data_IF_486128140363
#
_entry.id   IF_486128140363
#
_cell.length_a   1.000
_cell.length_b   1.000
_cell.length_c   1.000
_cell.angle_alpha   90.00
_cell.angle_beta   90.00
_cell.angle_gamma   90.00
#
_symmetry.space_group_name_H-M   'P 1'
#
loop_
_entity.id
_entity.type
_entity.pdbx_description
1 polymer ?
#
# COMPACT_ATOMS: atom_id res chain seq x y z
N UNK A 1 -9.34 -0.61 34.40
CA UNK A 1 -9.63 -1.59 33.40
C UNK A 1 -8.29 -1.32 32.48
N UNK A 2 -7.90 -2.72 32.37
CA UNK A 2 -6.57 -1.83 31.25
C UNK A 2 -7.17 -2.57 30.00
N UNK A 3 -7.12 -1.59 28.77
CA UNK A 3 -7.42 -1.70 27.35
C UNK A 3 -5.67 -1.90 26.39
N UNK A 4 -5.39 -2.55 25.57
CA UNK A 4 -4.72 -2.62 24.67
C UNK A 4 -5.17 -2.79 23.58
N UNK A 5 -4.20 -1.97 22.18
CA UNK A 5 -4.85 -1.93 20.60
C UNK A 5 -3.39 -1.87 20.02
N UNK A 6 -3.33 -2.07 19.15
CA UNK A 6 -2.54 -2.09 17.91
C UNK A 6 -2.92 -1.68 16.44
N UNK A 7 -1.86 -1.05 15.53
CA UNK A 7 -2.21 -0.79 14.11
C UNK A 7 -1.04 -0.83 13.72
N UNK A 8 -0.59 -1.45 12.85
CA UNK A 8 0.67 -2.43 12.40
C UNK A 8 0.83 -2.01 10.61
N UNK A 9 1.91 -1.25 9.95
CA UNK A 9 1.74 -1.13 8.56
C UNK A 9 3.32 -2.23 8.46
N UNK A 10 3.44 -2.73 7.11
CA UNK A 10 4.14 -3.64 7.09
C UNK A 10 4.92 -3.19 5.67
N UNK A 11 5.75 -2.59 5.16
CA UNK A 11 6.51 -2.07 3.93
C UNK A 11 7.07 -2.93 3.18
N UNK A 12 6.59 -3.27 1.75
CA UNK A 12 7.04 -4.55 0.62
C UNK A 12 7.26 -3.77 -0.46
N UNK A 13 8.39 -4.29 -1.54
CA UNK A 13 8.50 -3.95 -2.76
C UNK A 13 7.98 -4.73 -4.03
N UNK A 14 6.52 -4.25 -4.10
CA UNK A 14 5.75 -5.68 -5.07
C UNK A 14 6.47 -5.15 -6.77
N UNK A 15 6.14 -6.47 -7.38
CA UNK A 15 7.05 -6.38 -8.69
C UNK A 15 6.53 -5.14 -9.69
N UNK A 16 4.74 -5.27 -9.93
CA UNK A 16 3.93 -3.98 -10.04
C UNK A 16 4.07 -3.11 -9.95
N UNK A 17 4.68 -2.42 -9.01
CA UNK A 17 5.11 -1.10 -8.21
C UNK A 17 5.82 -0.32 -9.03
N UNK A 18 7.13 -0.92 -9.89
CA UNK A 18 7.87 0.09 -10.22
C UNK A 18 7.74 -0.01 -11.57
N UNK A 19 7.59 1.62 -12.53
CA UNK A 19 7.36 1.64 -13.50
C UNK A 19 9.11 2.09 -14.38
N UNK A 20 9.12 1.67 -15.34
CA UNK A 20 10.01 2.52 -16.77
C UNK A 20 11.17 2.02 -16.37
N UNK A 21 12.26 2.92 -16.89
CA UNK A 21 13.66 2.68 -16.26
C UNK A 21 13.99 2.53 -15.06
N UNK A 22 13.50 2.65 -13.68
CA UNK A 22 13.69 2.36 -11.97
C UNK A 22 13.35 0.46 -12.53
N UNK A 23 13.05 -0.09 -13.31
CA UNK A 23 13.08 -1.88 -13.33
C UNK A 23 14.21 -2.14 -13.71
N UNK A 24 15.00 -1.51 -14.69
CA UNK A 24 16.36 -1.98 -14.65
C UNK A 24 17.10 -2.76 -13.42
N UNK A 25 17.54 -1.76 -12.46
CA UNK A 25 17.98 -2.53 -11.32
C UNK A 25 17.16 -4.53 -10.64
N UNK A 26 15.58 -3.71 -11.04
CA UNK A 26 15.17 -5.23 -10.38
C UNK A 26 14.96 -6.57 -11.67
N UNK A 27 14.80 -5.55 -12.71
CA UNK A 27 14.76 -6.97 -14.06
C UNK A 27 16.44 -7.57 -14.21
N UNK A 28 17.28 -6.81 -14.34
CA UNK A 28 18.72 -6.87 -14.61
C UNK A 28 19.53 -7.72 -13.06
N UNK A 29 19.16 -7.27 -12.50
CA UNK A 29 19.66 -7.21 -10.74
C UNK A 29 20.95 -5.86 -10.32
N UNK A 30 20.55 -5.72 -8.88
CA UNK A 30 21.00 -6.73 -8.08
C UNK A 30 20.06 -6.70 -7.01
N UNK A 31 18.83 -5.80 -7.54
CA UNK A 31 17.44 -5.74 -6.37
C UNK A 31 16.45 -6.83 -6.84
N UNK A 32 15.79 -7.45 -5.81
CA UNK A 32 14.67 -8.08 -5.92
C UNK A 32 13.48 -7.48 -5.66
N UNK A 33 12.63 -7.97 -6.26
CA UNK A 33 10.72 -8.00 -5.83
C UNK A 33 10.56 -9.01 -4.47
N UNK A 34 9.95 -8.12 -3.58
CA UNK A 34 9.78 -9.09 -2.48
C UNK A 34 7.86 -9.60 -3.20
N UNK A 35 8.01 -10.74 -2.15
CA UNK A 35 7.05 -11.60 -2.30
C UNK A 35 6.03 -10.84 -1.18
N UNK A 36 4.59 -10.77 -1.49
CA UNK A 36 3.56 -10.37 -0.84
C UNK A 36 3.47 -10.68 0.62
N UNK A 37 3.70 -9.95 1.78
CA UNK A 37 3.41 -10.44 3.41
C UNK A 37 2.20 -10.87 3.46
N UNK A 38 2.13 -12.36 4.37
CA UNK A 38 1.07 -13.18 4.63
C UNK A 38 0.27 -12.27 5.64
N UNK A 39 -0.67 -12.94 4.94
CA UNK A 39 -2.28 -12.40 5.64
C UNK A 39 -2.30 -11.87 7.06
N UNK A 40 -1.56 -12.85 7.77
CA UNK A 40 -1.37 -13.11 9.39
C UNK A 40 0.27 -13.00 9.14
N UNK A 41 0.42 -11.28 10.49
CA UNK A 41 1.71 -11.13 10.53
C UNK A 41 2.30 -12.08 11.23
N UNK A 42 3.55 -12.44 11.12
CA UNK A 42 4.69 -13.20 12.03
C UNK A 42 5.63 -12.32 12.96
N UNK A 43 6.30 -13.37 13.32
CA UNK A 43 7.52 -12.64 14.30
C UNK A 43 7.88 -11.50 13.49
N UNK A 44 7.76 -10.16 14.09
CA UNK A 44 7.89 -8.55 13.50
C UNK A 44 9.68 -8.42 13.43
N UNK A 45 10.21 -9.03 14.95
CA UNK A 45 11.68 -8.83 14.33
C UNK A 45 12.41 -10.12 13.68
N UNK A 46 11.77 -11.17 13.03
CA UNK A 46 12.27 -12.38 12.63
C UNK A 46 12.34 -11.84 10.97
N UNK A 47 11.02 -11.23 11.00
CA UNK A 47 10.34 -10.59 9.21
C UNK A 47 11.29 -9.50 9.07
N UNK A 48 11.97 -8.48 9.92
CA UNK A 48 13.18 -7.44 9.89
C UNK A 48 14.07 -7.95 9.52
N UNK A 49 14.62 -8.95 10.16
CA UNK A 49 16.19 -9.95 10.12
C UNK A 49 16.15 -10.31 8.72
N UNK A 50 14.88 -11.01 8.37
CA UNK A 50 14.86 -11.71 6.77
C UNK A 50 15.00 -11.00 5.43
N UNK A 51 14.83 -9.58 5.68
CA UNK A 51 15.14 -8.80 4.54
C UNK A 51 13.82 -8.90 3.53
N UNK A 52 12.88 -9.72 4.08
CA UNK A 52 11.27 -9.93 3.72
C UNK A 52 10.11 -8.12 3.40
N UNK A 53 10.64 -7.90 4.64
CA UNK A 53 10.40 -6.46 4.23
C UNK A 53 10.97 -5.47 4.57
N UNK A 54 10.47 -3.77 4.15
CA UNK A 54 11.50 -2.79 4.37
C UNK A 54 11.46 -2.32 5.74
N UNK A 55 10.57 -1.83 6.31
CA UNK A 55 10.34 -1.48 7.51
C UNK A 55 8.97 -1.96 7.76
N UNK A 56 8.73 -1.76 9.07
CA UNK A 56 7.11 -1.86 10.04
C UNK A 56 7.32 -0.91 10.70
N UNK A 57 5.60 -0.53 10.61
CA UNK A 57 5.89 0.79 12.25
C UNK A 57 4.59 0.42 12.33
N UNK A 58 5.03 -0.78 14.01
CA UNK A 58 4.28 -1.13 15.14
C UNK A 58 3.26 0.51 15.73
N UNK A 59 2.36 0.60 15.70
CA UNK A 59 1.55 1.94 16.59
C UNK A 59 0.78 0.78 17.99
N UNK A 60 1.14 0.64 19.28
CA UNK A 60 0.54 -0.05 20.06
C UNK A 60 1.02 1.05 21.59
N UNK A 61 -0.52 1.09 22.07
CA UNK A 61 -0.77 1.66 23.19
C UNK A 61 -1.92 1.22 23.94
N UNK A 62 -1.87 1.72 24.80
CA UNK A 62 -2.89 0.81 25.98
C UNK A 62 -3.55 2.13 26.85
N UNK A 63 -4.54 1.98 27.56
CA UNK A 63 -5.05 3.08 28.14
C UNK A 63 -5.85 2.07 29.72
N UNK A 64 -6.18 2.85 30.65
CA UNK A 64 -6.22 2.61 31.74
C UNK A 64 -7.80 3.35 32.23
N UNK A 65 -8.50 2.67 32.81
CA UNK A 65 -10.26 3.13 32.53
C UNK A 65 -10.41 2.86 34.15
N UNK A 66 -10.84 4.01 34.70
CA UNK A 66 -11.54 3.70 36.06
C UNK A 66 -12.86 4.56 36.14
N UNK A 67 -14.12 3.83 36.74
CA UNK A 67 -15.28 4.46 36.44
C UNK A 67 -15.94 5.13 34.86
N UNK A 68 -15.53 4.36 33.70
CA UNK A 68 -15.57 5.07 33.23
C UNK A 68 -14.79 6.11 32.26
N UNK A 69 -13.59 6.22 32.80
CA UNK A 69 -12.78 7.78 32.85
C UNK A 69 -11.30 6.83 32.66
N UNK A 70 -10.48 7.56 30.96
CA UNK A 70 -9.00 6.96 31.06
C UNK A 70 -8.74 8.08 32.13
N UNK A 71 -7.87 7.28 33.10
CA UNK A 71 -6.87 7.87 34.01
C UNK A 71 -5.57 7.65 34.15
N UNK A 72 -5.31 6.80 32.81
CA UNK A 72 -3.95 7.16 32.27
C UNK A 72 -3.81 6.05 31.36
N UNK A 73 -2.78 7.13 30.40
CA UNK A 73 -2.51 6.13 28.90
C UNK A 73 -0.80 5.84 28.47
N UNK A 74 -0.94 5.07 28.02
CA UNK A 74 0.84 5.04 27.48
C UNK A 74 0.85 4.08 25.70
N UNK A 75 2.21 4.96 25.32
CA UNK A 75 2.61 4.67 23.76
C UNK A 75 3.83 3.47 23.99
N UNK A 76 3.41 2.26 23.77
CA UNK A 76 4.15 1.40 23.68
C UNK A 76 4.78 1.08 21.87
N UNK A 77 4.21 1.56 20.69
CA UNK A 77 4.77 1.05 19.22
C UNK A 77 6.46 1.67 19.46
N UNK A 78 6.33 1.14 18.32
CA UNK A 78 8.10 1.53 18.02
C UNK A 78 7.88 1.27 15.69
N UNK A 79 9.02 2.01 15.30
CA UNK A 79 9.45 1.70 14.10
C UNK A 79 10.41 0.30 13.96
N UNK A 80 10.48 -0.16 12.91
CA UNK A 80 11.45 -1.52 12.73
C UNK A 80 12.27 -1.30 11.63
N UNK A 81 13.42 -1.30 11.21
CA UNK A 81 13.75 -1.12 10.06
C UNK A 81 14.45 -2.79 9.32
N UNK A 82 13.81 -3.38 8.52
CA UNK A 82 13.87 -3.90 7.88
C UNK A 82 15.48 -4.52 6.60
N UNK A 83 16.35 -5.23 6.23
CA UNK A 83 17.25 -5.39 5.75
C UNK A 83 16.85 -5.44 4.72
N UNK A 84 17.78 -4.93 3.48
CA UNK A 84 17.38 -5.12 1.79
C UNK A 84 18.52 -6.05 1.62
N UNK A 85 17.90 -6.95 0.30
CA UNK A 85 18.71 -8.42 -0.38
C UNK A 85 19.21 -7.45 -1.28
N UNK A 86 20.46 -7.45 -1.36
CA UNK A 86 21.28 -7.05 -2.82
C UNK A 86 21.83 -7.90 -2.99
N UNK A 87 21.96 -8.83 -4.83
CA UNK A 87 22.82 -9.27 -5.46
C UNK A 87 24.05 -8.93 -5.55
N UNK A 88 24.64 -8.91 -6.09
CA UNK A 88 26.36 -8.89 -6.48
C UNK A 88 26.98 -10.21 -7.51
N UNK A 89 26.25 -10.49 -8.27
CA UNK A 89 26.64 -11.96 -8.97
C UNK A 89 25.87 -12.77 -8.47
N UNK A 90 26.49 -14.15 -8.52
CA UNK A 90 25.55 -15.08 -8.15
C UNK A 90 25.60 -15.09 -6.32
N UNK A 91 26.09 -13.93 -5.43
CA UNK A 91 26.37 -14.05 -3.72
C UNK A 91 24.71 -12.84 -3.51
N UNK A 92 24.06 -13.09 -2.63
CA UNK A 92 23.44 -12.27 -2.28
C UNK A 92 23.74 -11.63 -0.63
N UNK A 93 23.72 -10.27 -0.51
CA UNK A 93 24.29 -9.64 0.60
C UNK A 93 22.84 -8.96 1.28
N UNK A 94 23.00 -8.77 2.80
CA UNK A 94 21.69 -7.88 3.68
C UNK A 94 22.11 -7.35 3.54
N UNK A 95 21.76 -5.70 3.24
CA UNK A 95 22.14 -4.32 3.83
C UNK A 95 20.95 -4.08 4.87
N UNK A 96 22.03 -3.10 5.84
CA UNK A 96 20.84 -2.46 6.71
C UNK A 96 20.17 -1.28 6.47
N UNK A 97 19.16 -1.07 5.99
CA UNK A 97 18.83 0.01 5.94
C UNK A 97 19.08 1.16 7.08
N UNK A 98 19.03 2.49 6.86
CA UNK A 98 18.94 3.45 7.94
C UNK A 98 18.05 4.11 8.79
N UNK A 99 17.66 3.71 10.21
CA UNK A 99 16.16 3.85 10.52
C UNK A 99 16.62 5.75 11.20
N UNK A 100 15.27 6.37 10.75
CA UNK A 100 15.07 7.91 11.22
C UNK A 100 14.78 7.42 12.68
N UNK A 101 14.47 8.17 13.35
CA UNK A 101 14.25 8.43 14.71
C UNK A 101 12.60 8.39 14.46
N UNK A 102 11.55 7.86 15.21
CA UNK A 102 10.39 7.66 15.42
C UNK A 102 9.81 8.54 15.48
N UNK A 103 8.72 9.00 14.92
CA UNK A 103 8.30 11.07 15.51
C UNK A 103 7.44 10.18 16.49
N UNK A 104 6.93 10.80 17.48
CA UNK A 104 6.05 10.62 18.88
C UNK A 104 4.84 11.73 19.26
N UNK A 105 4.09 12.39 18.47
CA UNK A 105 3.72 13.71 18.87
C UNK A 105 3.22 13.31 20.83
N UNK A 106 2.80 14.35 21.48
CA UNK A 106 2.11 14.20 22.44
C UNK A 106 0.53 13.30 22.24
N UNK A 107 -0.40 12.39 23.16
CA UNK A 107 -1.34 11.74 22.37
C UNK A 107 -2.03 13.05 23.03
N UNK A 108 -3.11 13.41 22.07
CA UNK A 108 -4.05 13.95 22.22
C UNK A 108 -5.48 13.14 23.03
N UNK A 109 -5.54 13.64 24.31
CA UNK A 109 -5.94 13.04 25.66
C UNK A 109 -7.27 13.71 25.86
N UNK A 110 -8.27 12.67 26.37
CA UNK A 110 -9.78 13.21 27.18
C UNK A 110 -9.89 11.82 27.96
N UNK A 111 -10.90 12.42 28.55
CA UNK A 111 -11.73 11.86 29.43
C UNK A 111 -11.94 10.17 29.00
N UNK A 112 -12.83 10.52 27.70
CA UNK A 112 -13.32 9.32 27.27
C UNK A 112 -12.40 8.94 25.97
N UNK A 113 -11.83 9.27 25.55
CA UNK A 113 -10.88 8.54 24.64
C UNK A 113 -9.35 9.25 24.41
N UNK A 114 -8.21 8.81 24.24
CA UNK A 114 -7.03 8.70 23.62
C UNK A 114 -6.48 8.54 22.04
N UNK A 115 -5.88 9.75 21.83
CA UNK A 115 -5.24 9.15 20.77
C UNK A 115 -3.87 9.42 20.26
N UNK A 116 -3.45 8.33 19.73
CA UNK A 116 -1.87 8.14 19.64
C UNK A 116 -1.65 8.69 18.12
N UNK A 117 -0.39 8.77 17.52
CA UNK A 117 0.01 9.30 16.16
C UNK A 117 1.69 8.59 16.04
N UNK A 118 2.21 7.61 15.38
CA UNK A 118 3.57 7.56 15.33
C UNK A 118 4.30 7.44 13.77
N UNK A 119 4.91 8.01 13.73
CA UNK A 119 5.70 7.89 12.57
C UNK A 119 6.37 7.06 12.40
N UNK A 120 7.16 5.72 11.55
CA UNK A 120 8.19 5.48 11.88
C UNK A 120 8.28 5.33 10.72
N UNK A 121 9.97 5.32 9.88
CA UNK A 121 10.06 5.16 8.50
C UNK A 121 12.21 5.20 8.59
N UNK A 122 12.55 4.93 7.36
CA UNK A 122 13.90 4.56 7.22
C UNK A 122 13.99 5.61 5.75
N UNK A 123 15.63 5.51 5.62
CA UNK A 123 16.65 5.63 4.29
C UNK A 123 16.98 3.75 3.63
N UNK A 124 16.65 3.55 2.55
CA UNK A 124 16.62 2.21 2.37
C UNK A 124 17.93 2.21 1.41
N UNK A 125 18.92 1.07 1.30
CA UNK A 125 19.95 1.12 0.81
C UNK A 125 19.72 1.13 -0.89
N UNK A 126 19.17 2.36 -1.09
CA UNK A 126 19.15 2.51 -2.75
C UNK A 126 19.61 4.14 -3.21
N UNK A 127 20.54 4.07 -3.85
CA UNK A 127 20.84 5.71 -4.13
C UNK A 127 20.01 5.79 -4.97
N UNK A 128 19.39 7.36 -5.06
CA UNK A 128 18.35 7.41 -5.92
C UNK A 128 18.63 9.38 -6.49
N UNK A 129 18.64 9.57 -7.98
CA UNK A 129 19.15 11.08 -8.25
C UNK A 129 18.18 11.74 -7.54
N UNK A 130 19.16 12.86 -6.62
CA UNK A 130 17.95 13.77 -6.29
C UNK A 130 18.18 15.18 -7.20
N UNK A 131 17.26 15.59 -7.68
CA UNK A 131 17.69 17.22 -8.58
C UNK A 131 17.70 18.36 -7.25
N UNK A 132 19.40 19.10 -7.69
CA UNK A 132 19.29 20.42 -6.77
C UNK A 132 18.92 21.48 -7.71
N UNK A 133 18.66 22.77 -6.71
CA UNK A 133 18.40 24.29 -7.86
C UNK A 133 19.88 25.02 -7.64
N UNK A 134 20.71 24.26 -7.23
CA UNK A 134 22.19 24.60 -7.66
C UNK A 134 23.24 23.73 -7.46
N UNK A 135 24.04 23.97 -8.14
CA UNK A 135 25.21 22.86 -8.41
C UNK A 135 26.10 21.86 -7.12
N UNK A 136 26.03 20.61 -7.15
CA UNK A 136 26.24 19.84 -8.23
C UNK A 136 24.79 19.50 -9.11
N UNK A 137 23.89 20.42 -9.02
CA UNK A 137 22.47 19.99 -9.45
C UNK A 137 22.05 18.68 -9.22
N UNK A 138 22.41 17.79 -9.27
CA UNK A 138 22.55 16.13 -8.91
C UNK A 138 22.95 16.12 -7.34
N UNK A 139 22.04 14.82 -6.75
CA UNK A 139 22.91 14.69 -5.18
C UNK A 139 22.40 12.88 -5.49
N UNK A 140 23.36 11.89 -5.09
CA UNK A 140 22.92 11.13 -5.03
C UNK A 140 22.47 10.57 -3.46
N UNK A 141 21.71 10.28 -3.01
CA UNK A 141 20.82 10.16 -1.95
C UNK A 141 19.97 9.35 -1.43
N UNK A 142 19.81 8.48 -0.65
CA UNK A 142 19.02 7.24 -0.35
C UNK A 142 17.58 7.87 -0.22
N UNK A 143 16.32 7.77 -0.59
CA UNK A 143 14.94 7.95 -0.45
C UNK A 143 15.19 8.33 0.61
N UNK A 144 14.00 8.59 1.23
CA UNK A 144 12.84 8.51 2.38
C UNK A 144 11.53 7.35 2.37
N UNK A 145 11.52 6.64 3.18
CA UNK A 145 10.43 6.02 3.22
C UNK A 145 9.54 5.93 4.66
N UNK A 146 8.16 6.00 4.85
CA UNK A 146 7.44 6.02 6.20
C UNK A 146 5.93 5.59 5.93
N UNK A 147 5.64 5.31 7.05
CA UNK A 147 4.37 5.54 7.53
C UNK A 147 3.76 6.23 8.44
N UNK A 148 3.01 7.06 8.56
CA UNK A 148 1.95 7.94 9.36
C UNK A 148 0.98 7.26 10.05
N UNK A 149 0.79 6.73 11.24
CA UNK A 149 -0.44 5.90 11.75
C UNK A 149 -1.02 6.60 13.12
N UNK A 150 -2.54 6.33 13.15
CA UNK A 150 -3.06 7.06 14.17
C UNK A 150 -3.96 5.70 14.61
N UNK A 151 -4.31 5.98 16.11
CA UNK A 151 -4.72 5.19 16.71
C UNK A 151 -5.27 5.66 17.93
N UNK A 152 -6.81 5.94 17.97
CA UNK A 152 -7.98 6.43 18.63
C UNK A 152 -8.34 5.25 19.94
N UNK A 153 -8.11 5.03 20.90
CA UNK A 153 -8.66 4.41 21.84
C UNK A 153 -9.75 4.93 22.94
N UNK A 154 -10.61 4.28 23.29
CA UNK A 154 -12.00 4.74 23.95
C UNK A 154 -12.00 4.07 25.37
N UNK A 155 -12.55 5.00 26.17
CA UNK A 155 -13.13 4.28 27.74
C UNK A 155 -13.52 3.13 27.53
N UNK A 156 -14.55 2.91 26.86
CA UNK A 156 -15.22 1.58 26.63
C UNK A 156 -14.39 0.19 25.99
N UNK A 157 -13.38 0.71 25.76
CA UNK A 157 -11.99 -0.28 25.23
C UNK A 157 -12.49 -0.59 23.73
N UNK A 158 -13.06 0.23 23.25
CA UNK A 158 -12.96 -0.13 21.62
C UNK A 158 -11.73 1.29 20.86
N UNK A 159 -11.09 0.96 20.16
CA UNK A 159 -10.03 1.44 18.87
C UNK A 159 -10.57 1.67 17.63
N UNK A 160 -9.73 2.45 17.14
CA UNK A 160 -10.13 2.92 15.80
C UNK A 160 -8.59 3.45 14.99
N UNK A 161 -7.98 2.34 14.29
CA UNK A 161 -7.21 2.68 13.40
C UNK A 161 -7.26 3.47 12.38
N UNK A 162 -5.93 4.18 12.19
CA UNK A 162 -6.03 4.92 10.87
C UNK A 162 -4.91 5.09 10.35
N UNK A 163 -4.65 5.28 9.08
CA UNK A 163 -3.71 5.77 8.03
C UNK A 163 -3.51 6.65 7.86
N UNK A 164 -2.08 7.75 8.42
CA UNK A 164 -2.97 9.26 8.15
C UNK A 164 -1.70 9.61 7.18
N UNK A 165 -0.72 8.75 6.98
CA UNK A 165 0.32 9.09 6.06
C UNK A 165 1.32 7.97 5.41
N UNK A 166 1.73 8.07 4.30
CA UNK A 166 2.95 7.34 3.91
C UNK A 166 3.71 7.53 2.49
N UNK A 167 5.10 7.43 2.41
CA UNK A 167 5.30 7.45 1.24
C UNK A 167 4.96 6.75 0.01
N UNK A 168 5.03 7.68 -0.66
CA UNK A 168 3.29 6.44 -2.26
C UNK A 168 4.70 5.38 -2.77
N UNK A 169 6.06 5.08 -2.18
CA UNK A 169 6.82 4.16 -2.17
C UNK A 169 7.39 3.30 -1.30
N UNK A 170 7.67 2.37 -0.87
CA UNK A 170 6.98 0.95 -0.91
C UNK A 170 5.48 1.26 -1.10
N UNK A 171 5.02 -0.17 -0.87
CA UNK A 171 3.67 -0.65 -0.94
C UNK A 171 3.81 -0.60 0.45
N UNK A 172 2.76 -0.29 1.32
CA UNK A 172 1.92 -0.70 2.40
C UNK A 172 0.82 -1.58 3.12
N UNK A 173 1.16 -2.40 3.63
CA UNK A 173 0.05 -3.24 4.41
C UNK A 173 -0.59 -3.09 5.66
N UNK A 174 -1.86 -3.29 6.21
CA UNK A 174 -2.32 -2.69 7.52
C UNK A 174 -2.72 -4.19 8.65
N UNK A 175 -2.19 -3.94 9.31
CA UNK A 175 -2.70 -5.15 10.37
C UNK A 175 -3.71 -4.72 11.26
N UNK A 176 -4.12 -5.35 12.19
CA UNK A 176 -4.93 -5.03 13.28
C UNK A 176 -4.24 -5.39 14.38
N UNK A 177 -4.52 -5.00 16.08
CA UNK A 177 -3.90 -5.43 17.30
C UNK A 177 -4.05 -7.48 17.12
N UNK A 178 -4.56 -8.34 16.66
CA UNK A 178 -4.86 -9.44 16.29
C UNK A 178 -3.37 -9.66 15.27
N UNK A 179 -3.16 -8.98 14.30
CA UNK A 179 -1.99 -8.99 13.69
C UNK A 179 -2.85 -9.62 11.89
N UNK A 180 -4.21 -9.29 11.77
CA UNK A 180 -4.85 -9.77 10.62
C UNK A 180 -4.82 -8.76 9.64
N UNK A 181 -4.25 -8.86 8.48
CA UNK A 181 -4.31 -7.89 7.43
C UNK A 181 -5.84 -7.72 7.17
N UNK A 182 -6.11 -6.00 7.10
CA UNK A 182 -7.14 -5.27 7.28
C UNK A 182 -7.28 -4.38 5.81
N UNK A 183 -6.10 -3.63 5.60
CA UNK A 183 -6.18 -2.73 4.55
C UNK A 183 -4.73 -2.62 4.18
N UNK A 184 -4.66 -2.02 2.58
CA UNK A 184 -3.26 -1.53 1.94
C UNK A 184 -3.21 -0.35 2.05
N UNK A 185 -2.18 1.02 1.59
CA UNK A 185 -1.94 1.72 1.01
C UNK A 185 -1.97 2.15 -0.51
N UNK A 186 -3.14 2.83 -1.31
CA UNK A 186 -3.53 2.40 -2.68
C UNK A 186 -2.58 3.84 -3.46
N UNK A 187 -1.34 4.41 -3.11
CA UNK A 187 -1.17 5.44 -3.59
C UNK A 187 0.58 5.22 -4.22
N UNK A 188 0.58 5.38 -5.00
CA UNK A 188 1.85 4.89 -5.76
C UNK A 188 2.08 6.08 -6.97
N UNK A 189 1.89 7.51 -6.37
CA UNK A 189 2.26 8.23 -7.27
C UNK A 189 3.86 8.93 -7.40
N UNK A 190 4.35 7.89 -8.63
CA UNK A 190 5.84 7.75 -8.77
C UNK A 190 6.04 8.52 -9.69
N UNK A 191 5.52 10.05 -9.90
CA UNK A 191 6.11 11.04 -10.73
C UNK A 191 6.19 12.05 -10.02
N UNK A 192 5.30 12.34 -8.54
CA UNK A 192 5.58 13.14 -7.27
C UNK A 192 6.79 12.34 -6.77
N UNK A 193 6.52 10.90 -6.46
CA UNK A 193 7.49 10.67 -5.51
C UNK A 193 8.88 11.10 -5.37
N UNK A 194 9.59 11.20 -6.89
CA UNK A 194 10.92 11.87 -6.80
C UNK A 194 11.36 13.04 -6.28
N UNK A 195 10.21 14.15 -5.81
CA UNK A 195 10.12 15.50 -5.68
C UNK A 195 10.03 15.09 -3.62
N UNK A 196 9.09 14.28 -3.29
CA UNK A 196 8.67 14.28 -2.16
C UNK A 196 9.50 13.35 -0.99
N UNK A 197 9.92 12.59 -1.24
CA UNK A 197 10.59 11.49 -0.25
C UNK A 197 12.11 12.05 -0.19
N UNK A 198 12.77 13.73 -0.38
CA UNK A 198 13.32 14.29 0.12
C UNK A 198 13.11 15.81 0.59
N UNK A 199 13.75 15.96 1.56
CA UNK A 199 13.65 17.17 2.52
C UNK A 199 12.49 17.71 3.41
N UNK A 200 12.04 18.66 2.84
CA UNK A 200 10.98 19.15 3.80
C UNK A 200 9.42 18.67 3.44
N UNK A 201 9.29 17.61 2.39
CA UNK A 201 8.06 16.79 2.10
C UNK A 201 8.14 15.83 2.78
N UNK A 202 8.89 15.72 3.99
CA UNK A 202 8.85 14.24 4.64
C UNK A 202 8.32 14.46 6.34
N UNK A 203 7.87 13.94 6.94
CA UNK A 203 7.60 14.01 8.46
C UNK A 203 9.00 14.76 9.11
N UNK A 204 9.83 14.25 8.69
CA UNK A 204 11.23 14.82 9.05
C UNK A 204 11.37 16.23 8.91
N UNK A 205 10.90 16.62 7.73
CA UNK A 205 10.78 18.11 7.64
C UNK A 205 9.75 18.97 7.78
N UNK A 206 8.62 19.13 6.90
CA UNK A 206 7.38 20.23 7.84
C UNK A 206 6.30 19.49 7.41
N UNK A 207 6.10 18.44 6.18
CA UNK A 207 5.07 18.06 5.70
C UNK A 207 4.75 16.17 5.69
N UNK A 208 3.85 15.88 5.86
CA UNK A 208 3.22 14.34 5.70
C UNK A 208 2.79 14.13 4.22
N UNK A 209 3.11 13.17 3.61
CA UNK A 209 1.72 12.55 2.74
C UNK A 209 1.01 11.86 2.50
N UNK A 210 -0.59 12.25 2.49
CA UNK A 210 -1.62 11.43 2.75
C UNK A 210 -1.53 10.14 2.42
N UNK A 211 -2.06 9.67 2.92
CA UNK A 211 -2.44 8.09 2.45
C UNK A 211 -3.84 7.66 2.02
N UNK A 212 -4.29 6.95 1.21
CA UNK A 212 -5.10 6.60 0.84
C UNK A 212 -5.16 5.12 1.23
N UNK A 213 -6.53 4.64 1.54
CA UNK A 213 -6.21 3.01 2.24
C UNK A 213 -7.56 2.59 1.19
N UNK A 214 -7.07 0.99 0.73
CA UNK A 214 -8.39 0.40 0.18
C UNK A 214 -8.47 -0.85 1.00
N UNK A 215 -9.45 -1.72 0.49
CA UNK A 215 -9.22 -3.32 1.03
C UNK A 215 -8.33 -4.08 0.18
N UNK A 216 -7.90 -5.41 0.70
CA UNK A 216 -7.19 -6.18 0.26
C UNK A 216 -7.25 -7.05 -0.77
N UNK A 217 -6.39 -6.88 -1.56
CA UNK A 217 -6.72 -8.32 -2.80
C UNK A 217 -7.04 -9.67 -2.23
N UNK A 218 -7.91 -10.35 -2.60
CA UNK A 218 -7.99 -12.08 -2.21
C UNK A 218 -6.33 -12.52 -3.09
N UNK A 219 -6.77 -13.77 -2.20
CA UNK A 219 -5.43 -14.90 -2.38
C UNK A 219 -5.42 -14.97 -4.33
N UNK A 220 -6.29 -15.46 -4.62
CA UNK A 220 -6.40 -15.33 -6.36
C UNK A 220 -6.51 -14.29 -6.89
N UNK A 221 -6.92 -13.21 -6.82
CA UNK A 221 -6.37 -11.77 -7.62
C UNK A 221 -4.85 -11.64 -7.03
N UNK A 222 -4.05 -11.86 -5.83
CA UNK A 222 -2.76 -11.60 -6.16
C UNK A 222 -1.59 -12.79 -6.83
N UNK A 223 -2.07 -13.97 -7.26
CA UNK A 223 -2.01 -15.18 -7.76
C UNK A 223 -2.50 -14.41 -9.82
N UNK A 224 -3.42 -14.12 -9.86
CA UNK A 224 -3.62 -13.53 -11.26
C UNK A 224 -3.03 -11.98 -11.44
N UNK A 225 -2.64 -11.35 -9.97
CA UNK A 225 -2.08 -10.04 -10.73
C UNK A 225 0.06 -10.70 -10.81
N UNK A 226 0.03 -11.67 -10.32
CA UNK A 226 1.47 -12.14 -10.77
C UNK A 226 1.67 -13.67 -12.43
N UNK A 227 0.89 -13.75 -12.57
CA UNK A 227 0.40 -14.59 -13.59
C UNK A 227 0.26 -13.22 -15.27
N UNK A 228 -0.51 -12.30 -15.16
CA UNK A 228 -0.73 -11.29 -15.80
C UNK A 228 0.63 -10.46 -16.06
N UNK A 229 1.56 -10.18 -14.88
CA UNK A 229 2.68 -9.30 -15.24
C UNK A 229 4.12 -10.30 -15.24
N UNK A 230 4.02 -11.96 -15.10
CA UNK A 230 4.91 -12.47 -15.48
C UNK A 230 4.80 -13.07 -16.76
N UNK A 231 3.36 -13.54 -17.05
CA UNK A 231 3.39 -14.68 -17.91
C UNK A 231 3.64 -13.73 -19.44
N UNK A 232 3.92 -14.80 -20.18
CA UNK A 232 5.31 -14.37 -21.31
C UNK A 232 5.31 -13.33 -22.33
N UNK A 233 4.23 -12.78 -22.29
CA UNK A 233 3.43 -11.59 -23.25
C UNK A 233 3.52 -10.57 -22.23
N UNK A 234 4.38 -9.63 -22.44
CA UNK A 234 4.41 -8.15 -21.55
C UNK A 234 3.17 -7.25 -21.92
N UNK A 235 2.21 -6.97 -20.82
CA UNK A 235 0.63 -6.36 -20.62
C UNK A 235 1.08 -4.74 -21.26
N UNK A 236 0.27 -4.80 -22.10
CA UNK A 236 -0.17 -3.32 -22.39
C UNK A 236 -0.60 -2.40 -21.42
N UNK A 237 0.15 -1.22 -20.74
CA UNK A 237 0.33 -0.30 -19.50
C UNK A 237 -0.37 0.62 -20.08
N UNK A 238 -1.66 1.38 -19.92
CA UNK A 238 -2.54 2.37 -19.70
C UNK A 238 -2.41 3.42 -18.63
N UNK A 239 -2.53 4.34 -18.85
CA UNK A 239 -2.44 5.15 -18.11
C UNK A 239 -3.34 6.38 -18.25
N UNK A 240 -3.91 7.31 -16.51
CA UNK A 240 -5.17 8.30 -16.67
C UNK A 240 -4.96 8.72 -16.11
N UNK A 241 -5.21 10.25 -15.93
CA UNK A 241 -5.26 11.10 -14.92
C UNK A 241 -6.68 11.05 -13.98
N UNK A 242 -6.45 12.11 -12.96
CA UNK A 242 -7.61 12.00 -12.23
C UNK A 242 -8.98 12.54 -12.91
N UNK A 243 -10.00 11.83 -12.43
CA UNK A 243 -11.28 12.37 -12.92
C UNK A 243 -11.58 11.80 -14.47
N UNK A 244 -10.61 11.31 -14.68
CA UNK A 244 -11.17 10.03 -16.22
C UNK A 244 -11.94 9.20 -16.18
N UNK A 245 -12.47 8.81 -16.87
CA UNK A 245 -12.99 7.04 -16.81
C UNK A 245 -12.15 6.00 -17.76
N UNK A 246 -12.18 5.21 -17.42
CA UNK A 246 -11.50 3.73 -17.94
C UNK A 246 -11.99 2.87 -18.86
N UNK A 247 -13.36 2.76 -18.39
CA UNK A 247 -14.46 2.35 -19.06
C UNK A 247 -16.04 2.73 -18.48
N UNK A 248 -16.85 3.01 -19.42
CA UNK A 248 -18.62 2.99 -18.71
C UNK A 248 -19.19 2.13 -19.11
N UNK A 249 -20.41 2.10 -18.49
CA UNK A 249 -21.39 1.15 -17.74
C UNK A 249 -22.26 0.95 -19.77
N UNK A 250 -22.58 -0.13 -19.51
CA UNK A 250 -23.24 -0.40 -20.54
C UNK A 250 -22.15 -0.88 -22.19
N UNK A 251 -21.40 -0.25 -22.20
CA UNK A 251 -19.76 -0.45 -23.79
C UNK A 251 -19.69 -1.53 -23.59
N UNK A 252 -19.41 -2.06 -24.69
CA UNK A 252 -18.84 -3.54 -24.92
C UNK A 252 -17.07 -3.37 -24.70
N UNK A 253 -16.62 -4.25 -23.58
CA UNK A 253 -15.51 -4.43 -23.32
C UNK A 253 -15.01 -5.87 -23.20
N UNK A 254 -14.12 -6.86 -23.86
CA UNK A 254 -13.34 -7.81 -23.86
C UNK A 254 -12.03 -7.99 -22.78
N UNK A 255 -11.23 -6.70 -22.83
CA UNK A 255 -10.37 -6.52 -21.54
C UNK A 255 -10.21 -6.68 -20.51
N UNK A 256 -9.54 -7.58 -19.78
CA UNK A 256 -9.31 -7.33 -18.43
C UNK A 256 -8.57 -6.26 -17.45
N UNK A 257 -8.31 -5.25 -16.98
CA UNK A 257 -7.62 -4.71 -16.11
C UNK A 257 -7.25 -5.21 -14.87
N UNK A 258 -5.64 -5.28 -14.47
CA UNK A 258 -4.88 -4.95 -13.34
C UNK A 258 -4.35 -3.94 -13.07
N UNK A 259 -5.56 -3.15 -11.63
CA UNK A 259 -4.97 -1.79 -11.52
C UNK A 259 -3.66 -1.71 -10.97
N UNK A 260 -2.64 -1.34 -10.70
CA UNK A 260 -1.09 -1.09 -10.80
C UNK A 260 -0.70 -0.74 -10.04
N UNK A 261 -1.55 0.70 -9.70
CA UNK A 261 -1.55 2.02 -8.96
C UNK A 261 -2.62 2.94 -9.74
N UNK A 262 -3.22 3.93 -8.21
CA UNK A 262 -4.22 4.57 -7.73
C UNK A 262 -5.27 4.09 -7.25
N UNK A 263 -6.33 4.85 -7.38
CA UNK A 263 -7.78 4.14 -7.13
C UNK A 263 -8.48 4.64 -8.55
N UNK A 264 -9.52 3.83 -8.37
CA UNK A 264 -10.56 3.81 -8.76
C UNK A 264 -11.86 3.80 -8.38
N UNK A 265 -12.95 4.83 -8.79
CA UNK A 265 -14.62 4.92 -8.26
C UNK A 265 -14.95 3.77 -9.21
N UNK A 266 -16.22 2.58 -8.84
CA UNK A 266 -17.15 1.69 -9.11
C UNK A 266 -18.48 2.34 -9.46
N UNK A 267 -18.76 2.82 -10.37
CA UNK A 267 -19.95 3.56 -10.36
C UNK A 267 -21.19 2.46 -11.16
N UNK A 268 -22.27 2.15 -10.52
CA UNK A 268 -23.31 1.52 -11.28
C UNK A 268 -24.51 3.05 -11.23
N UNK A 269 -25.15 2.80 -12.33
CA UNK A 269 -26.07 4.13 -12.65
C UNK A 269 -25.68 5.35 -12.07
N UNK A 270 -24.58 5.59 -12.39
CA UNK A 270 -24.08 6.85 -11.55
C UNK A 270 -23.60 7.15 -10.57
N UNK A 271 -23.85 6.46 -9.56
CA UNK A 271 -23.40 5.98 -8.48
C UNK A 271 -23.05 5.59 -7.81
N UNK A 272 -21.38 6.08 -7.21
CA UNK A 272 -20.58 5.37 -6.59
C UNK A 272 -20.76 4.27 -5.80
N UNK A 273 -20.44 2.84 -5.89
CA UNK A 273 -20.56 1.54 -5.20
C UNK A 273 -19.11 1.55 -3.97
N UNK A 274 -18.30 1.63 -4.89
CA UNK A 274 -16.75 1.21 -4.16
C UNK A 274 -15.86 1.93 -4.37
N UNK A 275 -14.48 1.98 -3.92
CA UNK A 275 -13.10 2.28 -4.57
C UNK A 275 -12.44 1.20 -4.38
N UNK A 276 -11.87 1.16 -5.41
CA UNK A 276 -10.53 -0.26 -5.61
C UNK A 276 -9.56 0.51 -6.25
N UNK A 277 -8.70 0.21 -5.14
CA UNK A 277 -7.28 0.14 -5.40
C UNK A 277 -5.97 -0.89 -6.38
N UNK A 278 -4.78 -0.62 -6.03
CA UNK A 278 -3.58 -1.44 -7.10
C UNK A 278 -3.64 -2.94 -6.47
N UNK A 279 -3.69 -3.86 -7.92
CA UNK A 279 -3.92 -5.48 -7.45
C UNK A 279 -5.31 -5.65 -7.79
N UNK A 280 -6.37 -5.20 -7.77
CA UNK A 280 -7.69 -5.25 -8.43
C UNK A 280 -7.75 -5.98 -9.79
N UNK A 281 -8.14 -6.59 -10.05
CA UNK A 281 -9.00 -7.47 -10.57
C UNK A 281 -10.47 -6.68 -11.71
N UNK A 282 -10.11 -6.20 -12.73
CA UNK A 282 -11.13 -5.48 -13.60
C UNK A 282 -11.37 -5.60 -14.67
N UNK A 283 -13.12 -5.81 -14.99
CA UNK A 283 -13.53 -6.51 -16.30
C UNK A 283 -13.76 -8.07 -16.16
N UNK A 284 -13.64 -8.36 -15.11
CA UNK A 284 -13.84 -10.21 -15.64
C UNK A 284 -15.20 -10.12 -15.72
N UNK A 285 -16.33 -9.48 -15.24
CA UNK A 285 -17.52 -10.14 -15.54
C UNK A 285 -17.93 -9.57 -16.89
N UNK A 286 -17.59 -8.62 -17.45
CA UNK A 286 -18.10 -7.84 -18.88
C UNK A 286 -17.27 -9.03 -20.24
N UNK A 287 -16.16 -10.03 -20.00
CA UNK A 287 -15.35 -11.22 -20.01
C UNK A 287 -16.08 -12.52 -20.07
N UNK A 288 -16.75 -12.79 -18.97
CA UNK A 288 -17.91 -13.88 -18.42
C UNK A 288 -18.85 -13.91 -19.48
N UNK A 289 -19.75 -12.54 -18.58
CA UNK A 289 -21.07 -12.49 -19.15
C UNK A 289 -21.82 -11.80 -20.05
N UNK A 290 -21.19 -11.97 -21.31
CA UNK A 290 -20.92 -11.95 -22.65
C UNK A 290 -20.54 -10.26 -23.24
N UNK A 291 -19.85 -9.69 -22.70
CA UNK A 291 -18.99 -8.88 -23.47
C UNK A 291 -19.15 -6.79 -23.09
N UNK A 292 -19.73 -6.83 -22.10
CA UNK A 292 -20.91 -5.61 -21.81
C UNK A 292 -20.44 -4.87 -20.60
N UNK A 293 -20.07 -3.88 -20.31
CA UNK A 293 -19.34 -3.49 -18.96
C UNK A 293 -20.59 -3.53 -18.11
N UNK A 294 -20.54 -4.13 -16.54
CA UNK A 294 -21.43 -3.70 -16.08
C UNK A 294 -21.34 -2.43 -14.83
N UNK A 295 -20.44 -2.30 -15.02
CA UNK A 295 -20.14 -0.54 -14.06
C UNK A 295 -19.07 0.33 -14.76
N UNK A 296 -19.45 1.77 -14.50
CA UNK A 296 -18.58 2.51 -15.15
C UNK A 296 -17.09 2.56 -14.17
N UNK A 297 -15.51 3.06 -14.38
CA UNK A 297 -14.72 3.01 -14.04
C UNK A 297 -14.21 4.22 -13.58
N UNK A 298 -13.88 5.08 -13.12
CA UNK A 298 -13.67 6.55 -12.64
C UNK A 298 -12.16 6.49 -12.07
N UNK A 299 -11.21 7.20 -12.40
CA UNK A 299 -10.00 7.66 -11.72
C UNK A 299 -10.17 8.80 -10.84
N UNK A 300 -10.18 8.19 -9.28
CA UNK A 300 -10.35 9.33 -8.24
C UNK A 300 -8.55 10.13 -7.91
N UNK A 301 -7.69 9.26 -8.34
CA UNK A 301 -6.27 9.72 -8.84
C UNK A 301 -5.68 9.60 -10.09
N UNK A 302 -4.52 9.90 -10.52
CA UNK A 302 -3.92 9.18 -11.59
C UNK A 302 -3.63 8.24 -11.22
N UNK A 303 -4.13 6.94 -12.52
CA UNK A 303 -3.98 5.77 -12.14
C UNK A 303 -3.32 5.04 -13.31
N UNK A 304 -2.50 3.48 -12.98
CA UNK A 304 -1.76 2.96 -13.89
C UNK A 304 -2.46 1.39 -14.21
N UNK A 305 -3.09 1.08 -15.48
CA UNK A 305 -3.41 -0.29 -15.29
C UNK A 305 -2.64 -1.13 -16.54
N UNK A 306 -2.44 -2.44 -15.68
CA UNK A 306 -1.96 -3.35 -16.92
C UNK A 306 -3.23 -3.87 -17.69
N UNK A 307 -3.31 -3.92 -19.16
CA UNK A 307 -4.25 -4.29 -20.04
C UNK A 307 -3.79 -6.13 -19.89
N UNK A 308 -5.17 -6.91 -19.75
CA UNK A 308 -4.48 -8.14 -20.18
C UNK A 308 -6.14 -8.79 -21.17
N UNK A 309 -5.66 -9.70 -21.59
CA UNK A 309 -7.01 -10.64 -22.74
C UNK A 309 -7.38 -11.39 -21.88
N UNK A 310 -8.76 -12.04 -21.97
CA UNK A 310 -8.98 -13.24 -21.50
C UNK A 310 -8.49 -14.46 -21.28
N UNK A 311 -7.92 -14.87 -22.69
CA UNK A 311 -7.08 -15.77 -23.01
C UNK A 311 -5.63 -15.70 -22.08
N UNK A 312 -5.69 -14.89 -21.21
CA UNK A 312 -4.46 -14.92 -19.87
C UNK A 312 -4.49 -15.64 -19.27
N UNK A 313 -6.09 -15.76 -18.80
CA UNK A 313 -6.74 -16.32 -17.58
C UNK A 313 -7.49 -17.12 -17.65
N UNK A 314 -7.64 -18.15 -16.95
CA UNK A 314 -8.60 -18.95 -16.83
C UNK A 314 -9.94 -18.70 -16.76
N UNK A 315 -10.79 -19.27 -16.84
CA UNK A 315 -12.35 -18.83 -16.74
C UNK A 315 -12.52 -18.93 -15.37
N UNK A 316 -12.08 -20.09 -14.86
CA UNK A 316 -12.60 -20.56 -13.86
C UNK A 316 -11.50 -19.68 -12.45
N UNK A 317 -11.04 -18.78 -12.68
CA UNK A 317 -10.07 -18.28 -12.14
C UNK A 317 -10.80 -16.78 -12.12
N UNK A 318 -11.40 -16.58 -13.32
CA UNK A 318 -12.32 -15.07 -13.43
C UNK A 318 -13.60 -15.37 -12.60
N UNK A 319 -14.12 -16.18 -12.80
CA UNK A 319 -15.33 -16.89 -12.48
C UNK A 319 -15.28 -16.94 -10.78
N UNK A 320 -14.26 -16.64 -10.03
CA UNK A 320 -13.95 -17.00 -8.23
C UNK A 320 -13.75 -15.44 -7.99
N UNK A 321 -13.33 -14.56 -9.15
CA UNK A 321 -12.70 -12.84 -8.69
C UNK A 321 -14.43 -12.59 -9.20
N UNK A 322 -14.89 -12.75 -9.97
CA UNK A 322 -16.20 -12.16 -10.50
C UNK A 322 -17.50 -12.39 -9.45
N UNK A 323 -17.38 -13.74 -8.76
CA UNK A 323 -18.26 -13.93 -7.23
C UNK A 323 -17.89 -12.99 -6.28
N UNK A 324 -16.61 -12.85 -5.79
CA UNK A 324 -16.38 -12.02 -4.85
C UNK A 324 -16.88 -10.47 -5.16
N UNK A 325 -17.08 -9.69 -6.83
CA UNK A 325 -16.66 -8.31 -7.12
C UNK A 325 -18.34 -8.22 -6.87
N UNK A 326 -19.51 -9.11 -7.08
CA UNK A 326 -20.87 -8.81 -6.92
C UNK A 326 -21.32 -8.23 -5.69
N UNK A 327 -21.09 -6.98 -5.38
CA UNK A 327 -21.32 -5.99 -4.25
C UNK A 327 -22.66 -5.30 -4.47
N UNK A 328 -23.25 -4.80 -5.93
CA UNK A 328 -24.33 -4.44 -6.35
C UNK A 328 -25.46 -5.03 -5.94
N UNK A 329 -25.36 -6.47 -6.18
CA UNK A 329 -26.71 -7.74 -5.37
C UNK A 329 -26.70 -7.79 -4.00
N UNK A 330 -25.65 -7.65 -3.39
CA UNK A 330 -25.86 -7.50 -1.84
C UNK A 330 -26.62 -6.64 -1.06
N UNK A 331 -27.89 -6.79 -0.73
CA UNK A 331 -28.62 -5.46 -0.50
C UNK A 331 -28.36 -5.00 1.02
#
# INVERSE_FOLDING_TARGET
>A
MRYESAIISVSWIPSEAVPGMMRLPFDLGPVHYDDPPGDQIGDIPALTRSGAVRFINELRAWVEVEDGWIVRHGHLGRGWIGRTKIGFGTRMFLFRAIAMRDIRPEPEASKLAVRFVQTAGGRPPLPLPRKLNRPPFVQIMPPVVWTTLGLTMKADGSSTPEVMGASPFPRHWIYDAAGKLIQKVAVTDFKSWSGDIFGERTPWGSEDSPAFVTEVETALERELSQTIMRGGTKPQIRTLPAGKTLVEQGQPGEALFLLLDGVLAVEVDGKSLAEVGPGAILGERAVLEGGTRTATLRALTPVRVAVATAEQISPEALAEVASGHRREEKP
#
